data_IF_864223597861
#
_entry.id   IF_864223597861
#
_cell.length_a   1.000
_cell.length_b   1.000
_cell.length_c   1.000
_cell.angle_alpha   90.00
_cell.angle_beta   90.00
_cell.angle_gamma   90.00
#
_symmetry.space_group_name_H-M   'P 1'
#
loop_
_entity.id
_entity.type
_entity.pdbx_description
1 polymer ?
#
# COMPACT_ATOMS: atom_id res chain seq x y z
N UNK A 1 6.60 25.20 -5.12
CA UNK A 1 6.15 24.24 -4.06
C UNK A 1 6.95 23.39 -2.93
N UNK A 2 6.71 23.39 -2.07
CA UNK A 2 7.51 22.99 -0.52
C UNK A 2 8.40 22.33 -0.97
N UNK A 3 10.05 22.61 -0.64
CA UNK A 3 11.03 21.51 -0.61
C UNK A 3 10.68 20.11 0.00
N UNK A 4 9.95 20.15 1.07
CA UNK A 4 9.57 19.11 1.79
C UNK A 4 9.03 17.60 1.25
N UNK A 5 8.55 17.75 -0.38
CA UNK A 5 7.98 17.22 -0.41
C UNK A 5 8.62 16.01 -1.89
N UNK A 6 9.63 16.37 -1.91
CA UNK A 6 10.88 16.28 -2.93
C UNK A 6 12.33 15.79 -1.68
N UNK A 7 12.30 15.91 -0.29
CA UNK A 7 13.46 15.84 0.33
C UNK A 7 13.25 14.45 0.50
N UNK A 8 14.57 13.77 1.01
CA UNK A 8 15.01 12.64 1.34
C UNK A 8 15.04 12.52 2.57
N UNK A 9 14.78 11.21 3.34
CA UNK A 9 14.61 11.41 4.88
C UNK A 9 15.03 9.53 5.28
N UNK A 10 14.84 9.24 6.56
CA UNK A 10 15.61 7.90 6.85
C UNK A 10 14.54 6.72 6.23
N UNK A 11 13.46 6.87 6.12
CA UNK A 11 12.21 5.70 5.73
C UNK A 11 12.19 6.29 4.03
N UNK A 12 12.37 7.50 3.23
CA UNK A 12 12.51 7.44 1.99
C UNK A 12 13.94 7.88 1.19
N UNK A 13 14.85 6.83 1.89
CA UNK A 13 15.85 7.12 1.29
C UNK A 13 16.54 6.23 0.09
N UNK A 14 15.92 7.67 -1.37
CA UNK A 14 15.61 6.71 -2.20
C UNK A 14 17.49 7.71 -3.03
N UNK A 15 18.16 8.05 -2.36
CA UNK A 15 19.91 8.23 -2.67
C UNK A 15 20.74 6.70 -2.91
N UNK A 16 20.08 5.92 -1.53
CA UNK A 16 20.69 4.46 -1.48
C UNK A 16 20.87 3.63 -3.28
N UNK A 17 22.41 2.97 -3.59
CA UNK A 17 22.52 2.30 -4.71
C UNK A 17 21.49 1.66 -5.41
N UNK A 18 20.57 0.95 -4.19
CA UNK A 18 20.17 0.09 -4.96
C UNK A 18 18.82 0.24 -5.71
N UNK A 19 17.83 1.55 -4.82
CA UNK A 19 17.12 2.37 -5.88
C UNK A 19 17.62 3.15 -6.76
N UNK A 20 18.21 3.93 -6.70
CA UNK A 20 19.08 4.61 -7.84
C UNK A 20 19.32 3.67 -8.79
N UNK A 21 19.96 2.33 -8.99
CA UNK A 21 19.63 1.20 -10.17
C UNK A 21 18.33 0.88 -10.43
N UNK A 22 17.22 0.76 -9.29
CA UNK A 22 15.78 0.14 -10.01
C UNK A 22 16.13 1.38 -10.65
N UNK A 23 15.56 2.92 -10.58
CA UNK A 23 15.23 3.68 -11.44
C UNK A 23 15.65 3.90 -12.49
N UNK A 24 16.91 3.49 -12.54
CA UNK A 24 17.96 3.62 -14.15
C UNK A 24 17.43 2.83 -14.99
N UNK A 25 17.96 1.71 -14.23
CA UNK A 25 17.27 0.36 -15.04
C UNK A 25 15.86 0.68 -16.05
N UNK A 26 14.56 1.10 -15.08
CA UNK A 26 13.43 0.90 -15.90
C UNK A 26 13.45 2.31 -16.51
N UNK A 27 14.56 3.05 -16.81
CA UNK A 27 14.92 4.57 -17.38
C UNK A 27 13.50 5.20 -16.72
N UNK A 28 12.96 5.41 -15.84
CA UNK A 28 12.33 6.15 -15.61
C UNK A 28 12.40 7.51 -15.18
N UNK A 29 13.67 7.69 -15.41
CA UNK A 29 14.16 9.77 -15.56
C UNK A 29 13.75 10.10 -16.98
N UNK A 30 13.78 9.43 -18.36
CA UNK A 30 13.23 9.89 -19.82
C UNK A 30 12.13 9.45 -20.00
N UNK A 31 11.15 9.59 -18.62
CA UNK A 31 9.73 9.70 -19.06
C UNK A 31 9.23 10.84 -19.02
N UNK A 32 7.79 10.80 -19.49
CA UNK A 32 7.51 12.43 -18.97
C UNK A 32 6.37 12.12 -17.53
N UNK A 33 6.35 13.21 -16.92
CA UNK A 33 5.38 13.17 -15.45
C UNK A 33 4.29 11.93 -15.54
N UNK A 34 3.58 12.23 -16.63
CA UNK A 34 2.28 10.99 -16.66
C UNK A 34 3.01 9.45 -16.49
N UNK A 35 3.63 9.14 -17.59
CA UNK A 35 4.86 8.11 -17.47
C UNK A 35 5.75 7.47 -16.00
N UNK A 36 6.44 8.71 -15.71
CA UNK A 36 6.71 8.34 -14.35
C UNK A 36 5.91 8.05 -13.56
N UNK A 37 4.51 8.71 -13.24
CA UNK A 37 3.85 8.26 -11.94
C UNK A 37 2.87 7.10 -12.71
N UNK A 38 2.73 6.73 -13.58
CA UNK A 38 1.97 5.47 -14.54
C UNK A 38 2.60 4.60 -13.92
N UNK A 39 4.60 4.45 -14.33
CA UNK A 39 5.38 3.22 -14.27
C UNK A 39 5.72 3.04 -13.16
N UNK A 40 6.04 4.05 -12.03
CA UNK A 40 5.99 3.76 -10.33
C UNK A 40 5.45 3.67 -9.66
N UNK A 41 3.87 3.53 -10.01
CA UNK A 41 2.51 2.79 -9.63
C UNK A 41 2.44 1.61 -9.90
N UNK A 42 2.25 0.96 -11.07
CA UNK A 42 2.34 0.06 -11.60
C UNK A 42 3.41 -1.01 -11.10
N UNK A 43 4.75 -0.64 -11.10
CA UNK A 43 5.55 -1.09 -10.24
C UNK A 43 5.67 -1.57 -8.56
N UNK A 44 5.21 -0.65 -7.91
CA UNK A 44 5.17 -0.75 -6.78
C UNK A 44 3.38 -1.57 -6.34
N UNK A 45 2.82 -1.22 -7.58
CA UNK A 45 0.80 -1.80 -7.11
C UNK A 45 1.89 -3.56 -7.57
N UNK A 46 2.55 -4.16 -8.77
CA UNK A 46 2.33 -5.19 -8.96
C UNK A 46 3.71 -6.01 -9.19
N UNK A 47 4.17 -5.95 -8.71
CA UNK A 47 5.66 -6.29 -8.70
C UNK A 47 6.27 -6.29 -6.61
N UNK A 48 5.75 -5.37 -6.41
CA UNK A 48 5.62 -5.95 -4.78
C UNK A 48 4.63 -5.82 -3.73
N UNK A 49 4.48 -7.16 -3.98
CA UNK A 49 3.11 -8.32 -3.58
C UNK A 49 2.34 -7.30 -2.57
N UNK A 50 1.35 -7.63 -2.32
CA UNK A 50 0.57 -7.39 -0.90
C UNK A 50 0.66 -8.61 -0.05
N UNK A 51 1.60 -7.96 0.94
CA UNK A 51 1.97 -8.67 1.99
C UNK A 51 2.09 -8.18 3.53
N UNK A 52 2.63 -8.39 4.29
CA UNK A 52 2.88 -8.11 5.96
C UNK A 52 3.95 -7.93 6.32
N UNK A 53 4.57 -6.72 6.01
CA UNK A 53 5.74 -6.33 6.77
C UNK A 53 6.17 -6.58 7.95
N UNK A 54 7.47 -6.32 8.82
CA UNK A 54 7.83 -6.91 10.11
C UNK A 54 7.47 -5.60 10.77
N UNK A 55 7.10 -4.24 10.13
CA UNK A 55 7.13 -3.27 10.92
C UNK A 55 6.64 -1.93 10.08
N UNK A 56 5.74 -1.00 10.04
CA UNK A 56 5.67 0.04 9.36
C UNK A 56 6.70 0.95 9.34
N UNK A 57 7.56 1.18 9.77
CA UNK A 57 8.71 1.82 9.86
C UNK A 57 10.40 1.77 9.10
N UNK A 58 9.37 0.11 7.89
CA UNK A 58 10.64 -0.13 6.83
C UNK A 58 11.70 1.59 6.02
N UNK A 59 12.18 1.26 5.92
CA UNK A 59 12.84 2.31 4.76
C UNK A 59 12.66 1.80 3.82
N UNK A 60 12.30 2.30 2.48
CA UNK A 60 11.87 1.90 1.11
C UNK A 60 12.93 0.95 0.56
N UNK A 61 14.09 1.14 0.76
CA UNK A 61 15.32 0.14 0.38
C UNK A 61 14.80 -0.96 1.07
N UNK A 62 14.48 -1.01 2.34
CA UNK A 62 13.93 -2.09 3.18
C UNK A 62 12.42 -3.10 2.59
N UNK A 63 11.59 -2.32 2.11
CA UNK A 63 10.45 -2.85 1.39
C UNK A 63 10.89 -3.27 0.25
N UNK A 64 11.67 -2.85 -0.25
CA UNK A 64 12.22 -3.11 -1.96
C UNK A 64 12.78 -4.29 -1.73
N UNK A 65 13.71 -5.10 -0.84
CA UNK A 65 14.12 -6.08 -0.38
C UNK A 65 13.28 -7.28 0.27
N UNK A 66 12.10 -6.90 0.75
CA UNK A 66 11.37 -7.43 1.59
C UNK A 66 10.54 -8.28 0.08
N UNK A 67 10.31 -6.95 -1.05
CA UNK A 67 9.68 -8.12 -2.43
C UNK A 67 7.91 -7.82 -2.05
N UNK A 68 7.58 -7.54 -0.91
CA UNK A 68 6.23 -7.18 -0.77
C UNK A 68 5.83 -6.22 0.20
N UNK A 69 4.33 -5.58 0.28
CA UNK A 69 4.02 -4.83 1.45
C UNK A 69 2.44 -4.53 1.52
N UNK A 70 2.85 -4.14 2.69
CA UNK A 70 1.08 -2.96 3.44
C UNK A 70 0.75 -2.02 3.03
N UNK A 71 0.03 -1.13 3.47
CA UNK A 71 -0.04 0.39 2.72
C UNK A 71 0.43 1.07 3.68
N UNK A 72 1.30 1.23 4.65
CA UNK A 72 2.23 1.90 5.18
C UNK A 72 3.99 2.01 4.40
N UNK A 73 4.41 0.56 4.10
CA UNK A 73 5.31 0.27 3.74
C UNK A 73 5.18 0.24 2.22
N UNK A 74 4.13 0.32 1.33
CA UNK A 74 4.36 0.56 -0.39
C UNK A 74 3.95 1.96 -0.23
N UNK A 75 3.76 2.07 0.37
CA UNK A 75 3.34 3.93 0.66
C UNK A 75 5.11 4.79 0.71
N UNK A 76 5.53 4.28 1.59
CA UNK A 76 7.14 4.53 2.30
C UNK A 76 7.55 4.60 0.86
N UNK A 77 7.63 3.21 -0.17
CA UNK A 77 8.37 3.05 -1.43
C UNK A 77 8.10 3.84 -2.47
N UNK A 78 6.84 4.01 -2.16
CA UNK A 78 6.33 4.55 -3.76
C UNK A 78 6.39 5.91 -3.63
N UNK A 79 6.49 6.69 -1.79
CA UNK A 79 7.12 7.71 -2.33
C UNK A 79 8.69 8.14 -2.49
N UNK A 80 9.38 7.04 -1.89
CA UNK A 80 10.83 7.64 -2.35
C UNK A 80 11.23 7.28 -3.81
N UNK A 81 10.51 6.11 -4.82
CA UNK A 81 10.85 6.25 -6.07
C UNK A 81 9.95 7.61 -6.90
N UNK A 82 9.03 8.09 -6.73
CA UNK A 82 8.45 9.07 -7.41
C UNK A 82 9.14 10.52 -6.78
N UNK A 83 9.71 10.63 -5.62
CA UNK A 83 10.79 11.72 -5.17
C UNK A 83 12.25 11.85 -5.74
N UNK A 84 13.07 10.11 -6.39
CA UNK A 84 13.92 9.99 -7.05
C UNK A 84 13.80 10.29 -8.52
N UNK A 85 12.71 10.27 -9.03
CA UNK A 85 12.38 11.12 -10.48
C UNK A 85 11.64 12.40 -10.29
N UNK A 86 11.80 13.00 -9.03
CA UNK A 86 11.82 14.66 -9.04
C UNK A 86 9.83 14.50 -9.01
N UNK A 87 9.48 13.63 -8.99
CA UNK A 87 7.75 13.94 -8.36
C UNK A 87 7.34 14.11 -7.37
N UNK A 88 6.90 15.09 -6.68
CA UNK A 88 6.17 15.87 -5.61
C UNK A 88 5.04 14.89 -5.23
N UNK A 89 5.95 14.58 -3.79
CA UNK A 89 4.44 13.48 -3.18
C UNK A 89 4.45 13.80 -1.38
N UNK A 90 3.43 13.42 -1.12
CA UNK A 90 3.11 13.41 0.26
C UNK A 90 2.18 12.63 1.08
N UNK A 91 2.53 12.29 2.22
CA UNK A 91 1.34 11.45 2.76
C UNK A 91 0.31 11.62 3.39
N UNK A 92 -0.78 10.63 3.41
CA UNK A 92 -2.00 10.76 3.68
C UNK A 92 -2.61 9.99 4.66
N UNK A 93 -2.47 10.18 6.30
CA UNK A 93 -2.78 8.81 7.07
C UNK A 93 -4.65 9.08 7.83
N UNK A 94 -4.40 8.19 8.12
CA UNK A 94 -6.34 7.62 8.75
C UNK A 94 -5.75 6.65 9.18
N UNK A 95 -7.31 6.50 11.10
CA UNK A 95 -7.54 5.13 11.49
C UNK A 95 -8.80 4.53 10.54
N UNK A 96 -8.29 3.18 10.23
CA UNK A 96 -9.09 2.27 9.39
C UNK A 96 -9.92 1.39 10.61
N UNK A 97 -11.25 1.05 9.77
CA UNK A 97 -11.85 -0.53 11.24
C UNK A 97 -10.93 -1.31 10.75
N UNK A 98 -10.86 -2.21 11.71
CA UNK A 98 -10.42 -3.77 11.14
C UNK A 98 -11.28 -4.68 10.36
N UNK A 99 -13.11 -4.03 10.23
CA UNK A 99 -13.63 -5.10 9.41
C UNK A 99 -13.31 -5.47 8.17
N UNK A 100 -12.59 -4.63 7.02
CA UNK A 100 -12.19 -4.62 5.74
C UNK A 100 -11.10 -6.00 6.04
N UNK A 101 -10.60 -6.05 7.02
CA UNK A 101 -9.77 -7.43 6.67
C UNK A 101 -10.17 -8.75 6.87
N UNK A 102 -11.35 -8.83 7.16
CA UNK A 102 -12.26 -9.83 7.65
C UNK A 102 -11.82 -11.03 6.08
N UNK A 103 -11.41 -12.28 6.11
CA UNK A 103 -11.41 -13.09 5.24
C UNK A 103 -9.92 -13.07 4.91
N UNK A 104 -9.03 -11.77 4.82
CA UNK A 104 -7.21 -11.87 4.50
C UNK A 104 -7.04 -12.32 5.94
N UNK A 105 -7.43 -12.40 7.44
CA UNK A 105 -6.59 -12.89 8.33
C UNK A 105 -7.53 -13.98 8.97
N UNK A 106 -7.36 -15.38 9.56
CA UNK A 106 -7.98 -15.95 10.14
C UNK A 106 -8.83 -15.36 11.35
N UNK A 107 -9.83 -16.20 11.84
CA UNK A 107 -10.74 -15.10 12.59
C UNK A 107 -10.44 -14.69 14.33
N UNK A 108 -9.26 -15.70 14.86
CA UNK A 108 -8.82 -15.26 15.67
C UNK A 108 -7.62 -14.22 15.69
N UNK A 109 -6.92 -14.01 14.54
CA UNK A 109 -5.88 -13.23 14.50
C UNK A 109 -6.96 -11.51 14.29
N UNK A 110 -8.08 -11.75 13.50
CA UNK A 110 -8.64 -10.66 13.63
C UNK A 110 -9.66 -10.39 14.96
N UNK A 111 -10.11 -11.34 15.62
CA UNK A 111 -10.09 -10.45 17.49
C UNK A 111 -9.03 -10.37 18.15
N UNK A 112 -7.42 -10.41 17.83
CA UNK A 112 -6.60 -10.50 18.96
C UNK A 112 -6.14 -9.01 18.06
N UNK A 113 -6.40 -8.35 16.94
CA UNK A 113 -6.38 -7.03 16.15
C UNK A 113 -6.72 -5.96 16.60
N UNK A 114 -6.20 -5.13 16.94
CA UNK A 114 -6.46 -3.72 17.22
C UNK A 114 -7.76 -3.16 16.31
N UNK A 115 -9.06 -2.32 17.21
CA UNK A 115 -10.16 -1.91 16.69
C UNK A 115 -9.73 -0.84 15.43
N UNK A 116 -8.99 -0.56 15.55
CA UNK A 116 -8.35 0.63 14.49
C UNK A 116 -7.18 0.82 14.27
N UNK A 117 -6.67 0.88 13.00
CA UNK A 117 -5.18 0.02 12.11
C UNK A 117 -4.90 1.31 11.59
N UNK A 118 -4.27 1.97 11.58
CA UNK A 118 -3.16 2.85 11.14
C UNK A 118 -2.99 2.16 9.79
N UNK A 119 -3.55 3.54 8.60
CA UNK A 119 -3.72 3.16 7.54
C UNK A 119 -2.98 4.85 6.77
N UNK A 120 -1.92 4.50 5.68
CA UNK A 120 -1.77 5.80 4.55
C UNK A 120 -1.95 5.52 3.43
N UNK A 121 -1.90 6.61 2.88
CA UNK A 121 -1.75 6.39 1.37
C UNK A 121 -0.74 7.87 0.56
N UNK A 122 -0.17 7.35 -0.31
CA UNK A 122 0.55 8.40 -1.02
C UNK A 122 -0.30 9.57 -1.91
N UNK A 123 -0.69 10.97 -2.06
CA UNK A 123 -0.60 11.65 -2.77
C UNK A 123 0.57 12.90 -3.70
N UNK A 124 0.04 12.48 -4.83
CA UNK A 124 1.25 12.96 -5.65
C UNK A 124 0.65 13.97 -6.13
N UNK A 125 0.98 15.04 -6.82
CA UNK A 125 1.22 16.54 -7.22
C UNK A 125 1.07 16.17 -9.04
N UNK A 126 0.21 16.70 -9.67
CA UNK A 126 -0.18 15.97 -11.08
C UNK A 126 -0.81 17.33 -11.52
N UNK A 127 -0.62 18.12 -12.60
CA UNK A 127 -1.70 18.57 -13.56
C UNK A 127 -2.46 19.85 -12.38
N UNK A 128 -1.41 20.41 -11.48
CA UNK A 128 -2.05 21.08 -10.62
C UNK A 128 -3.11 20.87 -9.29
N UNK A 129 -3.06 19.40 -9.18
CA UNK A 129 -4.20 18.96 -8.29
C UNK A 129 -3.24 18.09 -7.23
N UNK A 130 -3.60 17.91 -6.06
CA UNK A 130 -3.22 16.45 -5.61
C UNK A 130 -4.26 15.20 -6.08
N UNK A 131 -3.59 13.75 -5.99
CA UNK A 131 -3.89 13.34 -6.94
C UNK A 131 -3.96 11.65 -5.82
N UNK A 132 -4.61 11.36 -4.94
CA UNK A 132 -4.95 10.04 -4.25
C UNK A 132 -4.31 8.70 -5.01
N UNK A 133 -3.34 8.19 -3.99
CA UNK A 133 -2.55 6.63 -5.05
C UNK A 133 -3.28 5.38 -3.87
N UNK A 134 -4.07 5.40 -2.97
CA UNK A 134 -4.41 4.34 -2.29
C UNK A 134 -4.42 3.20 -2.67
N UNK A 135 -5.23 3.01 -3.91
CA UNK A 135 -4.97 1.53 -4.91
C UNK A 135 -3.79 0.96 -5.07
N UNK A 136 -2.57 1.05 -4.56
CA UNK A 136 -1.81 0.83 -4.96
C UNK A 136 -1.19 -0.16 -4.20
N UNK A 137 -1.80 -0.20 -2.58
CA UNK A 137 -1.93 -1.46 -1.65
C UNK A 137 -2.26 -3.21 -2.61
N UNK A 138 -3.25 -3.07 -3.56
CA UNK A 138 -3.79 -4.31 -3.99
C UNK A 138 -2.80 -4.42 -5.50
N UNK A 139 -2.45 -5.77 -5.62
CA UNK A 139 -2.07 -5.76 -6.91
C UNK A 139 -3.29 -6.17 -7.76
N UNK A 140 -2.75 -6.50 -9.06
CA UNK A 140 -4.47 -6.46 -10.02
C UNK A 140 -4.29 -8.00 -9.59
N UNK A 141 -3.55 -9.02 -9.88
CA UNK A 141 -3.87 -10.49 -9.60
C UNK A 141 -4.45 -11.17 -8.53
N UNK A 142 -4.29 -10.68 -6.97
CA UNK A 142 -4.97 -10.47 -5.81
C UNK A 142 -6.36 -10.11 -6.55
N UNK A 143 -6.77 -8.53 -6.83
CA UNK A 143 -8.15 -8.00 -7.15
C UNK A 143 -9.08 -8.63 -7.51
N UNK A 144 -8.62 -9.69 -8.92
CA UNK A 144 -9.24 -10.51 -10.16
C UNK A 144 -9.14 -11.85 -9.30
N UNK A 145 -8.52 -11.86 -8.72
CA UNK A 145 -8.95 -13.10 -8.00
C UNK A 145 -10.10 -13.16 -6.84
N UNK A 146 -10.68 -11.96 -6.13
CA UNK A 146 -10.79 -11.65 -4.99
C UNK A 146 -12.62 -10.99 -5.85
N UNK A 147 -12.86 -10.61 -6.94
CA UNK A 147 -13.74 -10.12 -8.09
C UNK A 147 -13.87 -11.73 -8.59
N UNK A 148 -13.54 -12.23 -8.95
CA UNK A 148 -13.89 -13.78 -9.25
C UNK A 148 -14.45 -14.36 -8.32
N UNK A 149 -13.85 -14.69 -7.15
CA UNK A 149 -14.41 -15.65 -6.00
C UNK A 149 -15.92 -14.75 -5.38
N UNK A 150 -15.83 -13.72 -5.64
CA UNK A 150 -17.12 -12.96 -5.42
C UNK A 150 -18.05 -12.42 -6.66
N UNK A 151 -18.13 -12.76 -7.76
CA UNK A 151 -18.91 -12.36 -8.88
C UNK A 151 -20.09 -12.22 -8.70
N UNK A 152 -20.88 -13.01 -7.71
CA UNK A 152 -22.12 -12.56 -7.43
C UNK A 152 -22.35 -11.65 -5.99
N UNK A 153 -21.81 -11.25 -5.93
CA UNK A 153 -21.85 -9.68 -4.78
C UNK A 153 -21.81 -8.29 -5.16
N UNK A 154 -22.95 -8.20 -4.75
CA UNK A 154 -23.71 -7.17 -5.21
C UNK A 154 -23.82 -5.84 -3.72
N UNK A 155 -23.90 -4.42 -4.09
CA UNK A 155 -23.16 -4.10 -2.98
C UNK A 155 -21.85 -3.84 -2.30
N UNK A 156 -22.01 -2.99 -1.04
CA UNK A 156 -20.68 -2.77 -0.10
C UNK A 156 -19.98 -4.24 0.03
N UNK A 157 -18.86 -4.40 -0.40
CA UNK A 157 -18.02 -5.29 -0.27
C UNK A 157 -17.19 -4.66 0.96
N UNK A 158 -17.00 -5.04 2.05
CA UNK A 158 -15.52 -4.89 3.47
C UNK A 158 -15.13 -6.27 4.05
N UNK A 159 -13.97 -6.76 2.77
CA UNK A 159 -13.35 -8.60 2.93
C UNK A 159 -12.37 -7.98 2.35
N UNK A 160 -11.26 -8.79 2.78
CA UNK A 160 -9.75 -9.84 1.58
C UNK A 160 -9.15 -7.92 1.67
N UNK A 161 -8.89 -7.07 2.41
CA UNK A 161 -8.15 -6.08 2.46
C UNK A 161 -9.28 -4.80 1.18
N UNK A 162 -9.97 -5.02 1.30
CA UNK A 162 -10.82 -4.06 0.08
C UNK A 162 -12.07 -3.84 0.41
N UNK A 163 -12.74 -2.33 0.46
CA UNK A 163 -13.37 -1.83 0.82
C UNK A 163 -14.56 -1.06 0.12
N UNK A 164 -14.89 -1.59 -0.50
CA UNK A 164 -15.95 -0.53 -1.77
C UNK A 164 -17.45 -1.22 -1.75
N UNK A 165 -18.06 0.28 -2.58
CA UNK A 165 -19.63 -0.05 -3.44
C UNK A 165 -19.21 -1.07 -4.58
N UNK A 166 -18.80 -1.24 -5.12
CA UNK A 166 -18.92 -2.19 -6.38
C UNK A 166 -17.52 -2.77 -6.77
N UNK A 167 -17.51 -4.21 -6.01
CA UNK A 167 -16.29 -4.93 -6.38
C UNK A 167 -16.12 -5.00 -7.94
N UNK A 168 -17.18 -5.06 -8.42
CA UNK A 168 -16.99 -5.91 -9.89
C UNK A 168 -16.19 -4.74 -10.80
N UNK A 169 -17.08 -3.59 -10.72
CA UNK A 169 -16.02 -2.41 -11.51
C UNK A 169 -15.31 -1.71 -11.00
N UNK A 170 -14.79 -1.85 -9.55
CA UNK A 170 -13.82 -0.94 -9.00
C UNK A 170 -12.67 -1.49 -10.01
N UNK A 171 -12.07 -0.51 -10.31
CA UNK A 171 -10.50 -0.69 -10.78
C UNK A 171 -9.28 0.36 -9.96
N UNK A 172 -8.05 -0.08 -9.51
CA UNK A 172 -6.99 -0.07 -9.14
C UNK A 172 -5.96 0.66 -9.96
N UNK A 173 -6.48 0.70 -11.61
CA UNK A 173 -5.34 1.50 -12.90
C UNK A 173 -5.35 2.82 -12.45
N UNK A 174 -4.41 3.33 -12.37
CA UNK A 174 -3.61 4.93 -12.30
C UNK A 174 -3.96 5.21 -13.71
N UNK A 175 -4.79 6.58 -14.20
CA UNK A 175 -5.00 6.73 -15.55
C UNK A 175 -4.77 8.23 -15.28
N UNK A 176 -4.26 9.05 -14.44
CA UNK A 176 -4.14 10.26 -14.18
C UNK A 176 -5.24 10.57 -13.11
N UNK A 177 -5.96 10.01 -12.55
CA UNK A 177 -6.88 10.27 -11.21
C UNK A 177 -6.72 9.34 -9.76
N UNK A 178 -8.01 9.66 -8.95
CA UNK A 178 -7.61 9.57 -7.47
C UNK A 178 -8.18 7.77 -8.03
N UNK A 179 -7.20 7.04 -7.02
CA UNK A 179 -7.48 5.46 -7.01
C UNK A 179 -7.94 5.06 -5.62
N UNK A 180 -8.85 4.34 -5.47
CA UNK A 180 -9.22 3.80 -4.02
C UNK A 180 -9.42 2.55 -4.02
N UNK A 181 -9.29 2.08 -2.77
CA UNK A 181 -9.46 0.36 -2.99
C UNK A 181 -10.34 0.04 -1.17
N UNK A 182 -9.86 1.28 -0.15
CA UNK A 182 -9.90 1.11 1.40
C UNK A 182 -10.54 2.20 1.87
N UNK A 183 -10.93 3.08 0.80
CA UNK A 183 -11.44 4.42 1.51
C UNK A 183 -12.67 4.22 2.38
N UNK A 184 -13.91 3.42 2.09
CA UNK A 184 -14.93 2.90 2.76
C UNK A 184 -14.69 2.89 4.14
N UNK A 185 -13.51 2.19 4.93
CA UNK A 185 -13.10 1.59 5.73
C UNK A 185 -12.58 3.12 7.18
N UNK A 186 -12.36 3.62 6.27
CA UNK A 186 -11.81 4.67 6.91
C UNK A 186 -13.11 5.57 8.39
N UNK A 187 -12.17 5.89 9.14
CA UNK A 187 -12.85 6.29 10.81
C UNK A 187 -12.38 7.84 11.12
N UNK A 188 -11.20 7.98 10.93
CA UNK A 188 -10.45 9.12 11.35
C UNK A 188 -9.36 10.06 9.97
N UNK A 189 -9.21 10.85 10.18
CA UNK A 189 -8.57 11.62 8.91
C UNK A 189 -7.44 12.16 9.89
N UNK A 190 -5.92 11.60 9.98
CA UNK A 190 -5.15 12.47 10.20
C UNK A 190 -4.49 13.76 9.87
N UNK A 191 -4.67 13.96 8.18
CA UNK A 191 -4.57 15.03 7.51
C UNK A 191 -2.91 14.52 7.04
N UNK A 192 -2.55 15.50 6.56
CA UNK A 192 -1.18 15.56 5.53
C UNK A 192 -0.12 15.69 6.39
N UNK A 193 0.85 14.58 5.82
CA UNK A 193 2.35 14.78 6.05
C UNK A 193 3.09 14.92 5.11
N UNK A 194 4.53 15.41 5.20
CA UNK A 194 5.53 15.83 4.11
C UNK A 194 6.14 14.22 4.07
N UNK A 195 6.03 13.53 5.02
CA UNK A 195 7.03 12.34 4.75
C UNK A 195 6.46 10.91 5.89
N UNK A 196 6.36 9.45 5.78
CA UNK A 196 6.13 8.71 6.51
C UNK A 196 6.91 9.10 8.20
N UNK A 197 8.20 9.69 7.84
CA UNK A 197 8.83 9.55 8.78
C UNK A 197 8.16 10.83 9.69
N UNK A 198 7.78 11.95 9.34
CA UNK A 198 7.13 12.84 10.72
C UNK A 198 5.71 12.01 10.78
N UNK A 199 5.00 11.39 10.38
CA UNK A 199 4.10 10.45 10.70
C UNK A 199 4.38 9.76 11.87
N UNK A 200 5.24 8.66 11.49
CA UNK A 200 5.60 7.41 12.37
C UNK A 200 6.47 8.07 13.99
N UNK A 201 7.08 9.34 13.68
CA UNK A 201 7.89 9.99 15.06
C UNK A 201 6.32 10.78 16.27
N UNK A 202 5.23 10.56 15.60
CA UNK A 202 4.05 11.04 16.55
C UNK A 202 3.12 10.01 16.53
N UNK A 203 2.81 9.33 15.38
CA UNK A 203 1.83 7.99 15.11
C UNK A 203 2.07 6.88 15.02
N UNK A 204 1.97 5.73 16.03
CA UNK A 204 2.52 4.07 15.91
C UNK A 204 1.08 3.62 16.28
N UNK A 205 1.48 2.17 15.71
CA UNK A 205 0.32 1.20 15.89
C UNK A 205 1.08 0.60 17.28
N UNK A 206 0.28 1.27 18.16
CA UNK A 206 0.45 0.52 19.71
C UNK A 206 0.43 -0.82 19.85
N UNK A 207 1.21 -1.64 20.31
CA UNK A 207 1.07 -3.07 20.41
C UNK A 207 2.34 -3.03 21.78
N UNK A 208 2.19 -4.02 22.66
CA UNK A 208 2.48 -4.32 23.52
C UNK A 208 3.98 -5.28 23.08
N UNK A 209 4.90 -5.15 23.61
CA UNK A 209 6.65 -6.22 23.48
C UNK A 209 6.19 -7.62 22.87
N UNK A 210 5.37 -8.54 23.56
CA UNK A 210 5.16 -9.67 23.28
C UNK A 210 4.03 -9.76 22.28
N UNK A 211 3.05 -9.00 22.21
CA UNK A 211 2.05 -8.85 20.77
C UNK A 211 3.11 -8.74 19.73
N UNK A 212 3.78 -7.85 20.23
CA UNK A 212 4.73 -7.12 18.77
C UNK A 212 5.64 -8.87 17.81
N UNK A 213 6.71 -9.21 19.37
CA UNK A 213 7.18 -10.46 19.15
C UNK A 213 6.24 -11.52 18.52
N UNK A 214 4.90 -11.74 18.87
CA UNK A 214 3.95 -12.56 18.14
C UNK A 214 3.56 -12.44 16.61
N UNK A 215 3.35 -11.21 16.33
CA UNK A 215 3.00 -10.34 15.39
C UNK A 215 4.26 -10.56 14.17
N UNK A 216 5.71 -10.19 14.15
CA UNK A 216 6.52 -10.35 13.76
C UNK A 216 7.11 -11.45 13.30
N UNK A 217 7.07 -12.17 14.37
CA UNK A 217 7.47 -13.90 14.28
C UNK A 217 6.61 -14.82 13.31
N UNK A 218 4.97 -14.31 13.76
CA UNK A 218 4.36 -15.83 13.43
C UNK A 218 2.95 -14.90 12.94
N UNK A 219 2.08 -14.03 13.22
CA UNK A 219 1.14 -13.73 12.50
C UNK A 219 1.18 -13.26 11.18
N UNK A 220 2.45 -12.25 11.29
CA UNK A 220 2.43 -11.46 9.81
C UNK A 220 2.72 -12.64 8.43
N UNK A 221 3.27 -13.60 8.94
CA UNK A 221 3.48 -14.47 8.25
C UNK A 221 2.17 -15.66 7.38
N UNK A 222 1.41 -15.84 8.36
CA UNK A 222 0.05 -16.04 8.32
C UNK A 222 -0.91 -15.48 7.07
N UNK A 223 -0.99 -13.89 7.51
CA UNK A 223 -1.78 -13.08 6.79
C UNK A 223 -1.00 -12.80 5.44
N UNK A 224 0.14 -12.95 5.16
CA UNK A 224 1.01 -12.88 4.06
C UNK A 224 0.54 -14.28 3.38
N UNK A 225 0.92 -15.37 3.84
CA UNK A 225 0.26 -16.52 3.46
C UNK A 225 -1.13 -16.87 2.63
N UNK A 226 -2.24 -15.73 3.67
CA UNK A 226 -3.26 -16.10 3.37
C UNK A 226 -3.49 -15.68 2.13
N UNK A 227 -2.87 -14.12 1.90
CA UNK A 227 -2.68 -13.03 0.79
C UNK A 227 -1.95 -13.75 -0.29
N UNK A 228 -1.28 -14.55 -0.09
CA UNK A 228 -0.68 -15.00 -1.62
C UNK A 228 -1.77 -16.48 -1.94
N UNK A 229 -2.14 -17.45 -0.89
CA UNK A 229 -3.52 -18.11 -1.15
C UNK A 229 -4.73 -17.45 -2.06
N UNK A 230 -5.08 -16.08 -1.60
CA UNK A 230 -5.98 -15.32 -2.01
C UNK A 230 -5.79 -15.21 -3.71
N UNK A 231 -4.95 -14.94 -3.93
CA UNK A 231 -3.96 -14.12 -5.05
C UNK A 231 -3.96 -15.39 -6.05
N UNK A 232 -3.68 -16.48 -5.32
CA UNK A 232 -3.67 -17.90 -6.49
C UNK A 232 -4.48 -19.06 -6.62
N UNK A 233 -5.60 -18.78 -4.96
CA UNK A 233 -6.20 -19.99 -5.23
C UNK A 233 -7.36 -19.46 -6.62
N UNK A 234 -7.26 -19.03 -7.57
CA UNK A 234 -8.32 -19.20 -8.67
C UNK A 234 -7.30 -19.44 -9.55
N UNK A 235 -6.05 -20.74 -9.45
CA UNK A 235 -5.85 -20.92 -11.51
C UNK A 235 -7.14 -22.41 -11.19
N UNK A 236 -7.66 -21.81 -12.59
CA UNK A 236 -8.78 -22.63 -13.09
C UNK A 236 -8.75 -24.09 -12.55
N UNK A 237 -9.53 -25.18 -12.26
CA UNK A 237 -9.38 -25.89 -11.72
C UNK A 237 -9.76 -26.94 -13.28
N UNK A 238 -9.44 -26.68 -14.35
CA UNK A 238 -9.72 -26.80 -15.81
C UNK A 238 -8.52 -26.56 -16.40
N UNK A 239 -7.41 -27.17 -16.20
CA UNK A 239 -6.39 -27.39 -16.85
C UNK A 239 -6.17 -28.86 -16.83
#
# INVERSE_FOLDING_TARGET
MNKEYLEETKMLNYNEPQLKLLVSSKNWLELDDFHKIKSIYEFVQNDILFGYNASDMLSATQVLNDGMGQCNTKATLLMALLRAVNIPCRLHAFDVTKDFQRGATSKLISLLAPKYILHTWVEVFYQDRWIALEGVITDKKYLEAIQKKFFNHGGTFKKYAIATNDLKNTSIDWDGKDTFIQKEAIVYDYGIFPSPDVFFSTHSQHMSKLKNFIYVHLIRKIMTKNVCKARNNYIDKNE
#
